data_IF_109817199540
#
_entry.id   IF_109817199540
#
_cell.length_a   1.000
_cell.length_b   1.000
_cell.length_c   1.000
_cell.angle_alpha   90.00
_cell.angle_beta   90.00
_cell.angle_gamma   90.00
#
_symmetry.space_group_name_H-M   'P 1'
#
loop_
_entity.id
_entity.type
_entity.pdbx_description
1 polymer ?
#
# COMPACT_ATOMS: atom_id res chain seq x y z
N UNK A 1 19.67 -54.00 -0.67
CA UNK A 1 19.36 -53.24 -1.38
C UNK A 1 17.76 -52.95 -1.16
N UNK A 2 17.43 -52.28 -0.60
CA UNK A 2 16.58 -50.98 0.42
C UNK A 2 15.39 -50.92 -0.72
N UNK A 3 14.06 -52.39 -0.84
CA UNK A 3 12.70 -51.76 -1.40
C UNK A 3 11.59 -51.55 0.03
N UNK A 4 12.11 -50.95 0.86
CA UNK A 4 10.86 -51.36 1.90
C UNK A 4 10.65 -49.90 3.04
N UNK A 5 11.90 -48.97 2.94
CA UNK A 5 11.56 -47.29 3.83
C UNK A 5 11.56 -46.25 2.87
N UNK A 6 10.20 -46.24 2.23
CA UNK A 6 10.55 -45.13 1.39
C UNK A 6 8.57 -44.69 1.72
N UNK A 7 8.21 -45.62 2.19
CA UNK A 7 6.44 -45.25 2.03
C UNK A 7 5.43 -44.72 3.87
N UNK A 8 6.80 -44.27 4.72
CA UNK A 8 6.29 -43.97 6.42
C UNK A 8 7.32 -42.87 6.53
N UNK A 9 6.70 -42.09 5.83
CA UNK A 9 7.76 -40.43 6.05
C UNK A 9 7.05 -39.40 5.78
N UNK A 10 5.93 -38.80 5.24
CA UNK A 10 5.24 -38.11 4.26
C UNK A 10 3.89 -37.87 5.08
N UNK A 11 3.44 -38.33 6.10
CA UNK A 11 1.80 -38.82 6.84
C UNK A 11 1.49 -37.28 7.80
N UNK A 12 2.66 -36.41 8.14
CA UNK A 12 2.01 -35.69 9.41
C UNK A 12 3.39 -34.04 9.64
N UNK A 13 3.31 -33.79 7.96
CA UNK A 13 3.64 -31.75 7.97
C UNK A 13 3.19 -31.13 7.20
N UNK A 14 1.72 -31.65 7.17
CA UNK A 14 0.72 -30.44 5.63
C UNK A 14 -0.06 -30.36 6.18
N UNK A 15 -0.57 -29.41 7.33
CA UNK A 15 -1.37 -28.43 7.38
C UNK A 15 -0.86 -27.08 8.19
N UNK A 16 0.18 -26.99 8.26
CA UNK A 16 0.74 -25.14 9.01
C UNK A 16 1.16 -24.30 8.22
N UNK A 17 0.97 -24.68 6.54
CA UNK A 17 1.13 -23.07 5.92
C UNK A 17 0.06 -22.62 5.20
N UNK A 18 -1.01 -23.37 5.55
CA UNK A 18 -1.97 -22.66 5.06
C UNK A 18 -2.77 -21.27 6.24
N UNK A 19 -2.65 -21.42 6.93
CA UNK A 19 -3.15 -20.09 7.88
C UNK A 19 -2.32 -18.82 7.72
N UNK A 20 -1.55 -18.39 7.32
CA UNK A 20 -1.03 -17.31 6.82
C UNK A 20 -2.12 -16.10 5.96
N UNK A 21 -3.18 -16.18 4.91
CA UNK A 21 -3.83 -15.61 4.09
C UNK A 21 -5.04 -15.35 4.19
N UNK A 22 -5.58 -14.89 5.86
CA UNK A 22 -6.62 -14.80 6.42
C UNK A 22 -6.32 -13.19 6.78
N UNK A 23 -5.43 -12.83 7.46
CA UNK A 23 -4.63 -11.80 8.19
C UNK A 23 -4.76 -10.53 7.62
N UNK A 24 -4.65 -10.17 5.97
CA UNK A 24 -4.25 -9.05 5.30
C UNK A 24 -5.23 -8.25 4.68
N UNK A 25 -6.93 -8.52 5.04
CA UNK A 25 -8.11 -7.45 4.43
C UNK A 25 -8.54 -7.00 6.31
N UNK A 26 -8.39 -7.62 7.11
CA UNK A 26 -8.89 -6.78 8.25
C UNK A 26 -7.88 -5.69 9.13
N UNK A 27 -6.81 -5.44 8.89
CA UNK A 27 -5.66 -4.90 9.57
C UNK A 27 -5.74 -3.42 8.80
N UNK A 28 -6.35 -3.55 7.55
CA UNK A 28 -5.95 -1.97 6.27
C UNK A 28 -7.37 -1.08 7.08
N UNK A 29 -8.54 -1.99 7.04
CA UNK A 29 -10.00 -1.26 7.68
C UNK A 29 -9.26 -0.61 9.33
N UNK A 30 -9.04 -1.13 9.91
CA UNK A 30 -8.46 -0.98 10.87
C UNK A 30 -7.34 0.22 11.10
N UNK A 31 -6.40 0.21 10.71
CA UNK A 31 -5.45 1.51 10.16
C UNK A 31 -6.12 2.81 9.53
N UNK A 32 -7.22 1.97 8.61
CA UNK A 32 -8.22 3.36 8.06
C UNK A 32 -9.07 4.29 9.22
N UNK A 33 -9.33 3.64 10.26
CA UNK A 33 -9.98 3.74 11.58
C UNK A 33 -9.66 4.74 12.47
N UNK A 34 -8.48 3.86 13.05
CA UNK A 34 -7.10 4.19 13.55
C UNK A 34 -6.67 5.73 13.41
N UNK A 35 -6.39 5.81 12.18
CA UNK A 35 -5.93 7.03 11.66
C UNK A 35 -6.77 8.32 11.54
N UNK A 36 -8.33 8.17 11.24
CA UNK A 36 -9.31 9.41 11.10
C UNK A 36 -9.70 9.63 12.35
N UNK A 37 -9.60 8.44 13.48
CA UNK A 37 -9.51 9.03 14.97
C UNK A 37 -8.44 10.33 15.16
N UNK A 38 -7.12 9.35 14.88
CA UNK A 38 -5.80 10.79 14.73
C UNK A 38 -6.01 11.90 14.15
N UNK A 39 -6.57 12.16 13.55
CA UNK A 39 -6.53 13.25 12.42
C UNK A 39 -7.82 14.51 13.54
N UNK A 40 -8.35 13.81 13.76
CA UNK A 40 -9.40 14.35 14.30
C UNK A 40 -9.11 14.74 16.03
N UNK A 41 -8.24 13.68 16.54
CA UNK A 41 -7.67 14.17 18.40
C UNK A 41 -6.29 14.39 18.52
N UNK A 42 -5.65 14.92 17.01
CA UNK A 42 -4.49 14.82 17.34
C UNK A 42 -4.07 16.43 17.96
N UNK A 43 -3.28 16.82 19.50
CA UNK A 43 -2.73 17.93 19.96
C UNK A 43 -1.38 17.78 19.60
N UNK A 44 0.01 17.13 19.65
CA UNK A 44 0.81 16.94 20.06
C UNK A 44 1.53 17.25 18.55
N UNK A 45 3.26 17.78 18.25
CA UNK A 45 4.01 17.29 17.54
C UNK A 45 4.36 15.98 16.49
N UNK A 46 4.03 15.48 18.02
CA UNK A 46 4.39 13.74 17.90
C UNK A 46 3.04 13.08 16.90
N UNK A 47 1.89 13.41 17.22
CA UNK A 47 1.09 12.56 16.57
C UNK A 47 0.35 13.54 15.18
N UNK A 48 1.08 14.76 15.06
CA UNK A 48 0.84 15.10 13.10
C UNK A 48 2.45 14.53 12.75
N UNK A 49 3.17 13.89 13.01
CA UNK A 49 4.40 13.47 12.59
C UNK A 49 4.02 11.80 11.76
N UNK A 50 3.12 10.95 13.34
CA UNK A 50 2.29 10.13 13.19
C UNK A 50 1.21 9.91 11.69
N UNK A 51 0.51 10.77 11.55
CA UNK A 51 -0.61 11.25 10.51
C UNK A 51 0.47 11.72 9.52
N UNK A 52 1.26 12.20 9.11
CA UNK A 52 2.44 12.59 8.22
C UNK A 52 2.82 11.01 7.65
N UNK A 53 3.39 10.26 8.20
CA UNK A 53 3.96 9.07 8.23
C UNK A 53 3.27 8.34 7.51
N UNK A 54 1.50 8.58 8.28
CA UNK A 54 0.85 7.38 7.32
C UNK A 54 0.63 7.70 5.37
N UNK A 55 0.36 9.50 5.42
CA UNK A 55 0.02 9.93 4.29
C UNK A 55 1.22 9.19 2.89
N UNK A 56 2.79 9.41 3.93
CA UNK A 56 3.64 8.74 3.19
C UNK A 56 3.55 7.87 2.49
N UNK A 57 3.33 6.38 3.48
CA UNK A 57 3.29 5.09 3.09
C UNK A 57 1.83 4.95 2.13
N UNK A 58 0.76 6.16 2.09
CA UNK A 58 -0.27 6.05 1.36
C UNK A 58 0.12 6.36 -0.19
N UNK A 59 1.02 7.40 -0.24
CA UNK A 59 1.68 8.50 -0.93
C UNK A 59 2.68 7.14 -2.19
N UNK A 60 3.18 6.49 -1.31
CA UNK A 60 4.24 5.23 -1.88
C UNK A 60 3.51 4.14 -2.46
N UNK A 61 2.23 3.95 -2.00
CA UNK A 61 1.29 2.75 -2.20
C UNK A 61 0.52 3.29 -3.96
N UNK A 62 0.10 4.47 -3.37
CA UNK A 62 0.10 5.22 -4.90
C UNK A 62 0.63 4.95 -6.52
N UNK A 63 1.62 5.45 -5.96
CA UNK A 63 3.16 5.44 -6.62
C UNK A 63 2.79 4.01 -7.55
N UNK A 64 3.21 3.24 -6.33
CA UNK A 64 3.24 1.95 -6.65
C UNK A 64 2.12 1.29 -7.89
N UNK A 65 1.17 1.47 -7.89
CA UNK A 65 -0.34 1.48 -8.53
C UNK A 65 0.10 2.45 -9.83
N UNK A 66 0.32 3.51 -9.96
CA UNK A 66 0.49 4.07 -10.92
C UNK A 66 1.67 3.35 -12.36
N UNK A 67 2.63 2.79 -11.33
CA UNK A 67 3.86 1.90 -11.50
C UNK A 67 3.25 0.57 -12.70
N UNK A 68 2.47 0.01 -11.61
CA UNK A 68 1.90 -1.42 -12.16
C UNK A 68 0.66 -0.76 -13.41
N UNK A 69 -0.12 0.15 -13.50
CA UNK A 69 -1.18 0.26 -14.48
C UNK A 69 0.28 0.54 -15.89
N UNK A 70 1.38 1.55 -15.19
CA UNK A 70 2.07 1.92 -16.63
C UNK A 70 2.15 0.56 -17.50
N UNK A 71 2.94 -0.53 -16.54
CA UNK A 71 3.38 -1.15 -17.19
C UNK A 71 2.23 -2.23 -17.77
N UNK A 72 1.35 -2.23 -17.43
CA UNK A 72 0.04 -2.94 -18.04
C UNK A 72 -0.80 -2.35 -19.63
N UNK A 73 -0.51 -0.46 -19.46
CA UNK A 73 -0.22 0.17 -21.08
C UNK A 73 0.13 -0.03 -21.54
N UNK A 74 1.50 -0.53 -21.27
CA UNK A 74 2.58 -0.59 -22.44
C UNK A 74 2.36 -2.33 -23.16
N UNK A 75 2.22 -3.06 -21.88
CA UNK A 75 2.27 -4.52 -22.14
C UNK A 75 0.69 -4.75 -23.25
N UNK A 76 -0.51 -3.86 -22.76
CA UNK A 76 -1.60 -4.16 -23.91
C UNK A 76 -1.13 -3.04 -24.89
N UNK A 77 -0.25 -2.39 -25.62
CA UNK A 77 0.59 -1.56 -26.67
C UNK A 77 1.44 -2.42 -27.80
N UNK A 78 1.86 -3.37 -27.02
CA UNK A 78 3.47 -4.18 -27.63
C UNK A 78 2.61 -6.09 -27.68
N UNK A 79 1.51 -5.42 -27.64
CA UNK A 79 0.85 -7.13 -28.60
C UNK A 79 0.98 -7.28 -29.84
N UNK A 80 1.12 -8.29 -30.51
CA UNK A 80 0.89 -8.73 -32.07
C UNK A 80 -0.61 -7.85 -32.70
N UNK A 81 -1.34 -7.92 -31.54
CA UNK A 81 -2.83 -7.18 -31.82
C UNK A 81 -3.19 -6.47 -30.89
N UNK A 82 -2.76 -5.41 -30.71
CA UNK A 82 -2.50 -4.14 -29.62
C UNK A 82 -4.15 -4.42 -29.39
N UNK A 83 -4.58 -3.94 -27.93
CA UNK A 83 -5.54 -3.61 -27.15
C UNK A 83 -5.63 -2.29 -26.82
N UNK A 84 -5.59 -1.43 -27.67
CA UNK A 84 -5.67 -0.21 -27.51
C UNK A 84 -6.44 0.85 -26.62
N UNK A 85 -8.01 0.35 -26.41
CA UNK A 85 -9.27 0.38 -25.67
C UNK A 85 -8.28 0.13 -24.02
N UNK A 86 -8.01 -1.03 -23.87
CA UNK A 86 -7.17 -1.76 -22.15
C UNK A 86 -6.20 -0.54 -21.93
N UNK A 87 -5.00 -0.49 -22.83
CA UNK A 87 -4.49 0.69 -23.22
C UNK A 87 -4.02 1.70 -22.13
N UNK A 88 -5.31 2.50 -23.03
CA UNK A 88 -5.82 3.86 -22.58
C UNK A 88 -6.42 3.71 -21.35
N UNK A 89 -6.80 3.09 -20.69
CA UNK A 89 -7.63 2.49 -19.52
C UNK A 89 -6.58 2.51 -18.46
N UNK A 90 -5.57 1.73 -18.70
CA UNK A 90 -4.65 1.60 -18.17
C UNK A 90 -3.69 2.85 -17.56
N UNK A 91 -3.17 3.27 -18.82
CA UNK A 91 -3.05 4.66 -19.23
C UNK A 91 -3.58 5.69 -17.72
N UNK A 92 -4.90 5.94 -18.22
CA UNK A 92 -5.82 6.92 -16.91
C UNK A 92 -5.77 6.83 -15.79
N UNK A 93 -5.84 5.19 -15.73
CA UNK A 93 -5.09 4.78 -13.85
C UNK A 93 -3.76 5.09 -13.55
N UNK A 94 -2.98 4.72 -14.24
CA UNK A 94 -1.51 5.47 -13.74
C UNK A 94 -1.85 6.87 -14.14
N UNK A 95 -2.17 7.44 -14.43
CA UNK A 95 -2.83 8.69 -13.94
C UNK A 95 -3.35 9.31 -12.81
N UNK A 96 -4.12 8.64 -12.60
CA UNK A 96 -4.65 9.34 -12.05
C UNK A 96 -4.60 8.66 -10.04
N UNK A 97 -3.91 7.58 -10.17
CA UNK A 97 -3.00 7.21 -8.90
C UNK A 97 -1.75 7.89 -8.91
N UNK A 98 -0.76 8.65 -10.05
CA UNK A 98 0.36 9.50 -10.01
C UNK A 98 -0.45 10.94 -9.63
N UNK A 99 -1.67 11.25 -9.16
CA UNK A 99 -2.18 12.49 -8.97
C UNK A 99 -2.58 12.18 -7.61
N UNK A 100 -3.26 11.49 -7.38
CA UNK A 100 -3.18 10.93 -5.84
C UNK A 100 -1.89 10.24 -4.89
N UNK A 101 -1.07 10.10 -5.22
CA UNK A 101 0.31 10.29 -4.82
C UNK A 101 0.53 11.65 -4.09
N UNK A 102 0.16 12.15 -5.01
CA UNK A 102 1.06 13.63 -4.90
C UNK A 102 0.19 14.07 -4.02
N UNK A 103 -1.49 14.11 -3.78
CA UNK A 103 -2.60 14.67 -2.79
C UNK A 103 -1.55 13.97 -1.66
N UNK A 104 -1.84 13.07 -1.66
CA UNK A 104 -0.80 12.13 -0.20
C UNK A 104 0.31 12.71 -0.21
N UNK A 105 1.20 13.04 -0.46
CA UNK A 105 2.21 13.92 -0.13
C UNK A 105 2.16 14.75 0.49
N UNK A 106 1.55 15.61 -0.07
CA UNK A 106 0.98 17.26 0.28
C UNK A 106 0.01 17.05 1.42
N UNK A 107 -0.60 15.96 2.09
CA UNK A 107 -1.16 15.74 3.14
C UNK A 107 -0.11 15.71 4.57
N UNK A 108 0.56 14.69 4.01
CA UNK A 108 2.28 14.84 4.82
C UNK A 108 2.82 15.87 5.09
N UNK A 109 3.26 16.85 4.18
CA UNK A 109 3.69 17.92 4.37
C UNK A 109 3.16 19.00 5.15
N UNK A 110 1.77 19.28 5.04
CA UNK A 110 0.70 19.88 6.09
C UNK A 110 0.82 19.76 7.05
N UNK A 111 0.88 17.85 7.82
CA UNK A 111 0.80 17.53 9.06
C UNK A 111 2.43 17.48 9.28
N UNK A 112 3.40 17.73 8.68
CA UNK A 112 4.62 17.96 9.02
C UNK A 112 4.64 19.96 9.70
N UNK A 113 4.24 20.33 8.99
CA UNK A 113 4.36 21.63 8.95
C UNK A 113 3.18 22.20 10.44
N UNK A 114 2.49 21.22 10.57
CA UNK A 114 1.29 21.66 12.13
C UNK A 114 2.45 20.76 13.19
N UNK A 115 3.44 20.08 13.18
CA UNK A 115 4.05 19.56 13.99
C UNK A 115 5.23 20.69 14.31
N UNK A 116 6.36 21.46 13.61
CA UNK A 116 6.81 22.30 13.29
C UNK A 116 6.32 23.39 14.33
N UNK A 117 5.57 23.89 13.80
CA UNK A 117 4.76 25.00 14.04
C UNK A 117 4.16 24.75 16.00
N UNK A 118 4.07 23.94 15.80
CA UNK A 118 3.52 23.37 17.51
C UNK A 118 4.52 23.17 18.30
N UNK A 119 6.04 22.73 17.83
CA UNK A 119 7.25 22.55 18.74
C UNK A 119 8.13 23.78 18.55
N UNK A 120 7.32 25.06 17.95
CA UNK A 120 7.89 26.28 17.97
C UNK A 120 7.17 27.16 18.88
N UNK A 121 5.94 26.70 19.21
CA UNK A 121 5.21 27.80 20.34
C UNK A 121 5.64 26.98 21.76
N UNK A 122 5.84 25.49 21.58
CA UNK A 122 6.53 25.50 22.40
C UNK A 122 7.89 25.30 23.72
N UNK A 123 8.43 26.57 22.95
CA UNK A 123 9.94 26.62 23.16
C UNK A 123 10.09 28.21 23.54
#
# INVERSE_FOLDING_TARGET
MNRLAFVLGVSLILPLLFLSSLEQSSSRASEEDEINKLIETAMTPEEHMKIADYYEKEAARMEKKARVHASMADSYRKRSKPLTGLAKHCSNLAKKYGEAAKEYKNMAMEHRKMAEEMHKMHK
#
